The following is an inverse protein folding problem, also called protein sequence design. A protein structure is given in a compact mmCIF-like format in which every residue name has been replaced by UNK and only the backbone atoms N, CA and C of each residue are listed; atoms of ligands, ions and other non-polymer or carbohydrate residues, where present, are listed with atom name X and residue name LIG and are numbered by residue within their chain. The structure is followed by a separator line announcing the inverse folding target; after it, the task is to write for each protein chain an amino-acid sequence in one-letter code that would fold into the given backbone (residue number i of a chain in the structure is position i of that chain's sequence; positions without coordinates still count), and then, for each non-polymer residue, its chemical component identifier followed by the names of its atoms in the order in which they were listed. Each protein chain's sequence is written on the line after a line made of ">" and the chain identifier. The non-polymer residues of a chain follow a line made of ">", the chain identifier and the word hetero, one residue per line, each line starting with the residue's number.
data_IF_859895441309
#
_entry.id   IF_859895441309
#
_cell.length_a   1.000
_cell.length_b   1.000
_cell.length_c   1.000
_cell.angle_alpha   90.00
_cell.angle_beta   90.00
_cell.angle_gamma   90.00
#
_symmetry.space_group_name_H-M   'P 1'
#
loop_
_entity.id
_entity.type
_entity.pdbx_description
1 polymer ?
#
# COMPACT_ATOMS: atom_id res chain seq x y z
N UNK A 1 -1.01 5.30 -2.13
CA UNK A 1 -1.92 5.64 -0.65
C UNK A 1 -3.39 5.36 -0.89
N UNK A 2 -3.73 6.96 -1.27
CA UNK A 2 -5.50 7.06 -1.22
C UNK A 2 -6.10 6.03 -1.81
N UNK A 3 -5.86 5.30 -3.08
CA UNK A 3 -6.98 4.19 -3.58
C UNK A 3 -7.50 3.11 -2.52
N UNK A 4 -6.47 2.76 -1.46
CA UNK A 4 -7.19 1.91 -1.07
C UNK A 4 -8.04 2.48 0.68
N UNK A 5 -7.74 3.95 0.68
CA UNK A 5 -8.45 4.45 2.05
C UNK A 5 -9.96 4.65 1.69
N UNK A 6 -10.90 4.22 2.78
CA UNK A 6 -12.01 3.85 2.85
C UNK A 6 -12.44 4.72 4.17
N UNK A 7 -13.17 6.13 4.56
CA UNK A 7 -13.70 6.82 5.15
C UNK A 7 -15.16 6.19 5.45
N UNK A 8 -14.72 5.73 7.07
CA UNK A 8 -16.26 5.16 7.80
C UNK A 8 -16.90 6.48 8.45
N UNK A 9 -16.17 7.19 8.98
CA UNK A 9 -16.80 8.32 9.66
C UNK A 9 -18.18 9.07 8.75
N UNK A 10 -19.06 9.04 9.66
CA UNK A 10 -20.26 9.72 9.67
C UNK A 10 -20.71 10.81 10.65
N UNK A 11 -21.21 11.85 10.23
CA UNK A 11 -21.97 12.79 11.26
C UNK A 11 -23.14 12.85 10.89
N UNK A 12 -24.33 12.85 11.70
CA UNK A 12 -25.93 13.02 11.86
C UNK A 12 -26.17 13.80 11.30
N UNK A 13 -26.63 14.08 10.48
CA UNK A 13 -27.64 15.29 9.79
C UNK A 13 -28.60 15.73 10.38
N UNK A 14 -29.73 16.88 10.13
CA UNK A 14 -30.74 16.96 10.85
C UNK A 14 -31.48 16.29 10.73
N UNK A 15 -31.79 15.09 9.60
CA UNK A 15 -32.64 14.67 9.19
C UNK A 15 -32.83 12.73 10.55
N UNK A 16 -31.42 12.48 10.20
CA UNK A 16 -30.99 11.43 11.01
C UNK A 16 -30.94 11.40 12.17
N UNK A 17 -30.71 13.00 13.05
CA UNK A 17 -30.93 12.78 14.17
C UNK A 17 -32.01 12.63 14.90
N UNK A 18 -32.17 11.78 15.98
CA UNK A 18 -33.24 11.03 17.09
C UNK A 18 -34.69 12.47 17.35
N UNK A 19 -35.15 12.33 17.22
CA UNK A 19 -36.81 13.51 17.32
C UNK A 19 -36.96 14.70 16.58
N UNK A 20 -37.17 15.50 16.85
CA UNK A 20 -37.05 16.75 16.75
C UNK A 20 -38.86 17.35 14.80
N UNK A 21 -38.93 16.41 15.30
CA UNK A 21 -40.75 16.19 14.59
C UNK A 21 -41.77 17.07 14.60
N UNK A 22 -41.71 18.06 16.00
CA UNK A 22 -42.39 18.90 16.63
C UNK A 22 -41.65 20.24 16.61
N UNK A 23 -42.79 20.84 15.95
CA UNK A 23 -42.22 22.57 16.21
C UNK A 23 -41.65 23.04 17.42
N UNK A 24 -40.81 23.63 17.44
CA UNK A 24 -40.26 24.35 18.77
C UNK A 24 -41.17 25.33 19.97
N UNK A 25 -42.04 26.05 18.66
CA UNK A 25 -42.67 27.08 19.41
C UNK A 25 -43.59 28.06 18.19
N UNK A 26 -44.89 28.25 18.52
CA UNK A 26 -45.56 28.66 17.59
C UNK A 26 -44.87 30.05 16.71
N UNK A 27 -44.75 30.45 15.41
CA UNK A 27 -44.16 30.77 14.69
C UNK A 27 -44.32 32.43 14.97
N UNK A 28 -45.64 32.74 15.90
CA UNK A 28 -45.69 34.56 16.19
C UNK A 28 -45.89 34.07 17.65
N UNK A 29 -45.73 35.70 17.89
CA UNK A 29 -46.23 35.91 19.75
C UNK A 29 -45.66 35.14 20.75
N UNK A 30 -44.42 34.66 20.49
CA UNK A 30 -43.11 34.12 21.46
C UNK A 30 -42.49 35.23 21.71
N UNK A 31 -41.75 36.21 20.82
CA UNK A 31 -40.69 36.87 21.15
C UNK A 31 -39.30 36.52 20.61
N UNK A 32 -39.44 35.12 20.33
CA UNK A 32 -38.32 34.25 19.70
C UNK A 32 -38.03 34.16 18.75
N UNK A 33 -36.76 33.88 18.07
CA UNK A 33 -36.34 33.65 16.55
C UNK A 33 -37.08 32.25 15.95
N UNK A 34 -37.77 32.75 14.97
CA UNK A 34 -38.19 31.33 13.88
C UNK A 34 -37.66 30.15 13.93
N UNK A 35 -37.93 29.19 14.75
CA UNK A 35 -37.30 27.74 14.27
C UNK A 35 -38.26 26.49 13.70
N UNK A 36 -37.99 25.81 13.31
CA UNK A 36 -38.70 24.66 12.49
C UNK A 36 -38.64 23.17 13.40
N UNK A 37 -37.41 22.94 14.35
CA UNK A 37 -36.81 21.73 14.65
C UNK A 37 -36.12 22.19 15.81
N UNK A 38 -35.56 21.32 16.71
CA UNK A 38 -34.90 21.33 17.60
C UNK A 38 -33.33 20.73 17.33
N UNK A 39 -33.28 19.86 16.17
CA UNK A 39 -32.23 19.49 15.31
C UNK A 39 -31.81 20.27 14.55
N UNK A 40 -32.13 21.05 13.93
CA UNK A 40 -31.38 22.13 13.07
C UNK A 40 -29.84 22.85 13.61
N UNK A 41 -28.69 22.99 12.73
CA UNK A 41 -27.44 22.82 12.94
C UNK A 41 -27.11 23.97 14.37
N UNK A 42 -27.74 25.39 14.06
CA UNK A 42 -27.93 26.60 15.32
C UNK A 42 -28.10 25.61 16.68
N UNK A 43 -28.95 24.45 16.78
CA UNK A 43 -29.19 24.27 18.19
C UNK A 43 -28.29 23.35 18.72
N UNK A 44 -28.13 23.34 20.04
CA UNK A 44 -27.22 22.46 20.89
C UNK A 44 -27.44 21.18 20.76
N UNK A 45 -26.50 20.18 20.20
CA UNK A 45 -27.35 18.59 19.86
C UNK A 45 -27.74 18.61 18.79
N UNK A 46 -28.33 19.48 17.87
CA UNK A 46 -28.05 19.52 16.49
C UNK A 46 -27.78 19.18 15.51
N UNK A 47 -28.12 18.33 14.31
CA UNK A 47 -27.50 17.59 13.33
C UNK A 47 -26.28 18.52 12.82
N UNK A 48 -25.22 18.00 11.84
CA UNK A 48 -24.44 18.89 10.88
C UNK A 48 -25.07 18.67 10.34
N UNK A 49 -24.84 20.47 9.65
CA UNK A 49 -25.10 21.00 8.40
C UNK A 49 -24.37 20.34 7.23
N UNK A 50 -22.95 20.62 6.80
CA UNK A 50 -21.67 20.09 6.18
C UNK A 50 -21.11 19.09 7.14
N UNK A 51 -22.11 17.93 7.47
CA UNK A 51 -21.08 16.80 8.02
C UNK A 51 -20.27 15.81 6.96
N UNK A 52 -19.19 15.37 7.86
CA UNK A 52 -18.79 14.03 7.20
C UNK A 52 -19.84 13.33 7.02
N UNK A 53 -19.87 12.60 5.41
CA UNK A 53 -20.91 11.91 5.19
C UNK A 53 -20.01 10.40 4.17
N UNK A 54 -19.59 9.62 5.75
CA UNK A 54 -19.63 8.29 5.28
C UNK A 54 -20.61 7.33 4.60
N UNK A 55 -20.07 6.56 4.23
CA UNK A 55 -18.81 5.45 3.91
C UNK A 55 -18.31 6.26 2.37
N UNK A 56 -17.42 7.03 2.42
CA UNK A 56 -16.76 7.66 1.06
C UNK A 56 -15.50 6.89 1.14
N UNK A 57 -15.08 6.47 -0.36
CA UNK A 57 -14.35 6.04 -1.17
C UNK A 57 -13.06 6.97 -1.64
N UNK A 58 -11.97 7.16 -2.13
CA UNK A 58 -11.11 8.14 -2.95
C UNK A 58 -10.18 6.93 -3.64
N UNK A 59 -11.05 5.91 -4.51
CA UNK A 59 -10.23 4.91 -5.45
C UNK A 59 -10.79 5.55 -6.56
N UNK A 60 -9.26 5.33 -7.42
CA UNK A 60 -8.75 6.17 -8.59
C UNK A 60 -7.78 5.12 -8.93
N UNK A 61 -7.65 4.71 -10.17
CA UNK A 61 -6.74 4.02 -11.11
C UNK A 61 -5.80 4.78 -11.80
N UNK A 62 -4.76 4.62 -11.54
CA UNK A 62 -3.77 5.10 -12.30
C UNK A 62 -3.16 4.54 -13.85
N UNK A 63 -3.06 5.27 -14.48
CA UNK A 63 -2.63 4.36 -15.75
C UNK A 63 -1.09 3.49 -15.82
N UNK A 64 -1.14 2.04 -16.27
CA UNK A 64 -0.21 1.40 -16.20
C UNK A 64 1.63 1.69 -16.66
N UNK A 65 1.11 2.79 -17.44
CA UNK A 65 2.45 3.23 -18.00
C UNK A 65 3.25 4.60 -16.54
N UNK A 66 2.06 4.82 -16.08
CA UNK A 66 2.39 6.07 -15.13
C UNK A 66 3.35 4.88 -13.91
N UNK A 67 2.29 3.98 -13.38
CA UNK A 67 3.17 3.18 -12.69
C UNK A 67 3.95 2.48 -12.50
N UNK A 68 4.60 1.91 -14.08
CA UNK A 68 5.37 1.22 -14.06
C UNK A 68 6.80 2.27 -14.33
N UNK A 69 6.57 3.60 -14.71
CA UNK A 69 7.37 5.07 -14.76
C UNK A 69 7.65 5.43 -13.46
N UNK A 70 6.69 5.63 -12.50
CA UNK A 70 7.42 5.70 -11.26
C UNK A 70 7.99 4.47 -10.75
N UNK A 71 7.90 3.53 -10.74
CA UNK A 71 9.09 2.19 -10.31
C UNK A 71 10.46 2.39 -10.50
N UNK A 72 10.49 2.34 -12.30
CA UNK A 72 11.40 3.13 -12.75
C UNK A 72 12.45 3.63 -12.23
N UNK A 73 11.84 5.16 -12.12
CA UNK A 73 12.29 6.17 -11.67
C UNK A 73 12.78 5.86 -10.15
N UNK A 74 12.06 5.24 -9.34
CA UNK A 74 12.33 4.90 -7.64
C UNK A 74 13.52 4.25 -7.66
N UNK A 75 13.60 3.43 -8.39
CA UNK A 75 14.93 2.46 -8.39
C UNK A 75 15.74 2.85 -9.43
N UNK A 76 16.15 3.90 -10.31
CA UNK A 76 16.81 5.23 -10.62
C UNK A 76 17.29 6.18 -9.24
N UNK A 77 16.64 6.63 -8.85
CA UNK A 77 16.89 7.71 -7.71
C UNK A 77 17.95 6.65 -6.69
N UNK A 78 17.23 5.28 -6.48
CA UNK A 78 18.16 4.26 -5.51
C UNK A 78 19.40 4.33 -5.58
N UNK A 79 19.70 3.79 -7.14
CA UNK A 79 20.98 3.58 -7.90
C UNK A 79 22.04 4.66 -7.69
N UNK A 80 21.48 6.07 -8.25
CA UNK A 80 22.14 7.02 -8.47
C UNK A 80 22.51 7.68 -6.97
N UNK A 81 21.68 7.01 -5.72
CA UNK A 81 22.47 7.27 -4.00
C UNK A 81 23.15 6.04 -3.87
N UNK A 82 23.37 5.41 -4.49
CA UNK A 82 24.75 4.27 -4.15
C UNK A 82 23.49 3.65 -3.24
N UNK A 83 22.60 3.33 -2.84
CA UNK A 83 21.39 2.62 -1.98
C UNK A 83 20.99 1.67 -2.85
N UNK A 84 20.93 1.26 -3.85
CA UNK A 84 20.72 0.25 -4.87
C UNK A 84 21.94 -1.06 -4.36
N UNK A 85 22.05 -2.15 -3.86
CA UNK A 85 22.82 -3.13 -3.48
C UNK A 85 22.50 -4.30 -4.60
N UNK A 86 22.91 -5.61 -4.93
CA UNK A 86 22.86 -6.68 -5.94
C UNK A 86 23.52 -7.47 -5.21
N UNK A 87 22.94 -8.26 -4.93
CA UNK A 87 23.79 -9.71 -4.54
C UNK A 87 23.62 -11.26 -4.94
N UNK A 88 24.09 -11.90 -4.88
CA UNK A 88 23.65 -13.62 -6.05
C UNK A 88 23.17 -14.10 -5.14
N UNK A 89 22.89 -14.24 -3.60
CA UNK A 89 21.82 -15.23 -2.99
C UNK A 89 22.34 -15.00 -2.06
N UNK A 90 20.75 -15.33 -0.95
CA UNK A 90 20.45 -14.98 0.24
C UNK A 90 20.58 -15.98 0.86
N UNK A 91 21.03 -17.23 0.21
CA UNK A 91 21.22 -18.59 1.20
C UNK A 91 22.33 -18.37 1.16
N UNK A 92 23.34 -17.79 0.90
CA UNK A 92 24.60 -17.91 1.60
C UNK A 92 24.99 -16.85 3.13
N UNK A 93 23.74 -16.87 3.81
CA UNK A 93 23.77 -15.95 5.19
C UNK A 93 24.15 -16.86 6.07
N UNK A 94 25.14 -17.02 7.26
CA UNK A 94 25.95 -17.91 7.74
C UNK A 94 25.53 -18.24 8.99
N UNK A 95 25.14 -17.15 9.66
CA UNK A 95 24.07 -17.20 10.81
C UNK A 95 22.40 -16.44 10.82
N UNK A 96 21.71 -16.65 11.08
CA UNK A 96 20.40 -16.21 11.72
C UNK A 96 20.43 -15.30 12.79
N UNK A 97 21.41 -15.44 13.19
CA UNK A 97 20.91 -13.98 14.61
C UNK A 97 21.14 -12.34 14.03
N UNK A 98 19.92 -11.61 14.34
CA UNK A 98 19.79 -10.78 13.86
C UNK A 98 21.22 -9.56 14.07
N UNK A 99 22.02 -9.82 15.27
CA UNK A 99 22.91 -9.22 15.64
C UNK A 99 23.87 -8.98 14.72
N UNK A 100 23.95 -10.36 14.03
CA UNK A 100 25.24 -10.69 12.72
C UNK A 100 24.31 -9.45 11.40
N UNK A 101 23.27 -8.96 11.21
CA UNK A 101 22.69 -8.71 10.11
C UNK A 101 22.79 -7.09 10.07
N UNK A 102 22.85 -6.50 11.70
CA UNK A 102 22.85 -5.01 11.65
C UNK A 102 24.07 -4.96 11.38
N UNK A 103 25.31 -5.59 12.39
CA UNK A 103 26.45 -5.36 12.29
C UNK A 103 27.18 -5.33 10.49
N UNK A 104 26.02 -6.02 9.70
CA UNK A 104 26.73 -6.60 8.78
C UNK A 104 26.15 -5.16 7.76
N UNK A 105 24.62 -4.46 8.45
CA UNK A 105 24.16 -3.35 7.85
C UNK A 105 25.19 -2.12 7.52
N UNK A 106 25.65 -1.95 9.62
CA UNK A 106 26.88 -0.95 9.53
C UNK A 106 27.80 -0.93 8.63
N UNK A 107 28.91 -2.14 8.84
CA UNK A 107 30.16 -2.44 8.25
C UNK A 107 29.89 -2.12 6.35
N UNK A 108 28.47 -2.25 5.94
CA UNK A 108 28.81 -1.81 4.92
C UNK A 108 27.77 -0.80 4.51
N UNK A 109 27.67 0.07 5.51
CA UNK A 109 26.72 1.49 5.18
C UNK A 109 25.67 1.72 4.75
N UNK A 110 24.29 0.18 5.09
CA UNK A 110 23.42 0.39 4.24
C UNK A 110 22.07 1.47 5.12
N UNK A 111 22.53 2.37 6.11
CA UNK A 111 22.25 2.94 6.73
C UNK A 111 20.97 2.00 7.69
N UNK A 112 19.70 2.70 8.43
CA UNK A 112 18.98 1.97 8.96
C UNK A 112 17.99 1.38 9.04
N UNK A 113 17.74 1.40 7.77
CA UNK A 113 16.76 0.86 7.22
C UNK A 113 16.76 -0.03 6.09
N UNK A 114 16.78 -1.33 5.79
CA UNK A 114 17.02 -2.35 4.26
C UNK A 114 15.19 -2.82 3.92
N UNK A 115 15.54 -3.20 2.74
CA UNK A 115 14.59 -3.84 2.30
C UNK A 115 15.04 -4.57 1.03
N UNK A 116 15.26 -6.23 1.71
CA UNK A 116 15.57 -7.24 0.96
C UNK A 116 14.34 -7.91 0.36
N UNK A 117 14.90 -8.19 -1.21
CA UNK A 117 13.98 -8.31 -2.52
C UNK A 117 14.16 -9.69 -2.81
N UNK A 118 13.50 -10.58 -2.80
CA UNK A 118 13.56 -12.29 -3.28
C UNK A 118 13.06 -12.56 -4.50
N UNK A 119 13.20 -13.40 -5.59
CA UNK A 119 12.23 -13.55 -6.34
C UNK A 119 11.29 -14.27 -6.23
N UNK A 120 11.12 -15.05 -5.08
CA UNK A 120 10.14 -16.20 -4.79
C UNK A 120 9.60 -15.95 -3.55
N UNK A 121 8.23 -16.39 -2.85
CA UNK A 121 7.95 -16.61 -1.98
C UNK A 121 8.90 -17.68 -0.81
N UNK A 122 9.94 -18.20 -1.11
CA UNK A 122 10.54 -18.92 -0.19
C UNK A 122 12.09 -18.33 -0.45
N UNK A 123 12.09 -18.06 0.89
CA UNK A 123 13.06 -17.85 1.37
C UNK A 123 13.96 -18.25 2.52
N UNK A 124 14.98 -18.00 2.42
CA UNK A 124 16.02 -18.88 3.03
C UNK A 124 15.67 -17.99 4.73
N UNK A 125 15.72 -19.41 5.55
CA UNK A 125 14.74 -19.12 7.11
C UNK A 125 16.32 -18.54 7.67
N UNK A 126 17.16 -18.74 7.91
CA UNK A 126 18.11 -17.79 8.47
C UNK A 126 17.69 -16.44 8.20
N UNK A 127 17.38 -15.71 6.64
CA UNK A 127 17.12 -14.26 7.01
C UNK A 127 15.79 -13.99 7.41
N UNK A 128 14.86 -15.44 7.15
CA UNK A 128 13.30 -15.12 7.76
C UNK A 128 13.54 -14.55 9.35
N UNK A 129 14.43 -15.56 9.86
CA UNK A 129 14.71 -15.47 11.58
C UNK A 129 15.52 -14.01 11.98
N UNK A 130 16.36 -13.64 11.15
CA UNK A 130 17.54 -12.82 11.59
C UNK A 130 16.46 -11.20 11.40
N UNK A 131 15.28 -11.28 9.88
CA UNK A 131 14.61 -9.88 9.93
C UNK A 131 13.45 -9.69 10.63
N UNK A 132 12.84 -10.65 11.34
CA UNK A 132 11.77 -10.89 12.05
C UNK A 132 11.85 -9.87 13.59
N UNK A 133 13.29 -10.23 13.88
CA UNK A 133 13.49 -9.69 14.95
C UNK A 133 13.88 -8.23 14.89
N UNK A 134 14.09 -7.51 13.57
CA UNK A 134 14.50 -6.33 13.51
C UNK A 134 13.41 -5.24 12.71
N UNK A 135 12.74 -4.97 13.37
CA UNK A 135 11.68 -3.61 12.24
C UNK A 135 11.94 -3.16 11.65
N UNK A 136 13.48 -2.51 11.43
CA UNK A 136 13.82 -1.87 10.40
C UNK A 136 14.05 -2.63 9.07
N UNK A 137 14.75 -3.71 9.23
CA UNK A 137 14.79 -4.67 8.19
C UNK A 137 13.73 -5.11 7.50
N UNK A 138 13.35 -5.54 6.21
CA UNK A 138 11.80 -6.32 6.06
C UNK A 138 11.96 -6.71 4.54
N UNK A 139 11.53 -8.21 4.33
CA UNK A 139 11.38 -9.04 3.50
C UNK A 139 10.94 -9.11 2.46
N UNK A 140 10.89 -9.00 1.03
CA UNK A 140 9.58 -8.75 -0.07
C UNK A 140 9.58 -9.41 -1.10
N UNK A 141 8.79 -10.21 -1.49
CA UNK A 141 9.03 -10.98 -2.77
C UNK A 141 8.58 -10.11 -4.04
N UNK A 142 9.60 -10.13 -5.49
CA UNK A 142 9.18 -9.52 -6.62
C UNK A 142 8.16 -8.99 -6.60
N UNK A 143 7.16 -10.01 -6.57
CA UNK A 143 5.70 -9.49 -7.04
C UNK A 143 4.67 -8.46 -6.49
N UNK A 144 5.50 -8.40 -4.90
CA UNK A 144 5.28 -7.48 -4.34
C UNK A 144 5.69 -5.69 -4.28
N UNK A 145 7.18 -5.65 -4.74
CA UNK A 145 7.47 -4.29 -5.24
C UNK A 145 6.53 -3.50 -5.54
N UNK A 146 7.13 -2.73 -4.90
CA UNK A 146 6.36 -1.18 -5.08
C UNK A 146 6.77 0.20 -4.53
N UNK A 147 6.66 0.94 -5.18
CA UNK A 147 7.01 2.30 -5.28
C UNK A 147 7.05 2.78 -3.40
N UNK A 148 6.39 2.64 -2.82
CA UNK A 148 6.02 3.16 -1.36
C UNK A 148 7.18 2.35 -0.89
N UNK A 149 7.82 1.06 -0.99
CA UNK A 149 8.24 0.25 -0.19
C UNK A 149 9.80 0.82 -0.67
N UNK A 150 10.39 1.04 -2.04
CA UNK A 150 11.22 1.21 -2.45
C UNK A 150 11.64 2.75 -1.62
N UNK A 151 10.87 3.40 -1.38
CA UNK A 151 10.93 5.11 -0.78
C UNK A 151 10.74 5.16 0.69
N UNK A 152 10.75 4.16 1.42
CA UNK A 152 10.17 4.23 2.51
C UNK A 152 11.68 3.57 3.45
N UNK A 153 12.33 2.58 2.64
CA UNK A 153 13.73 2.71 3.10
C UNK A 153 14.90 2.72 2.75
N UNK A 154 16.06 2.83 3.19
CA UNK A 154 16.94 3.78 3.06
C UNK A 154 17.31 2.98 2.01
N UNK A 155 17.76 1.87 2.20
CA UNK A 155 18.73 0.54 1.44
C UNK A 155 17.79 -0.40 0.52
N UNK A 156 18.13 -0.52 -0.58
CA UNK A 156 17.38 -2.22 -1.40
C UNK A 156 18.09 -2.46 -2.00
N UNK A 157 18.31 -4.37 -1.27
CA UNK A 157 19.09 -5.12 -1.50
C UNK A 157 17.79 -5.89 -2.25
N UNK A 158 18.24 -6.22 -3.38
CA UNK A 158 18.03 -6.99 -4.84
C UNK A 158 18.95 -8.44 -4.72
N UNK A 159 18.37 -9.77 -4.54
CA UNK A 159 18.70 -11.16 -5.33
C UNK A 159 19.00 -10.65 -6.74
N UNK A 160 20.11 -11.14 -7.68
CA UNK A 160 20.31 -11.22 -9.12
C UNK A 160 19.29 -11.91 -9.74
N UNK A 161 18.79 -13.48 -9.33
CA UNK A 161 17.53 -13.94 -9.67
C UNK A 161 16.19 -12.98 -9.70
N UNK A 162 15.68 -11.78 -8.63
CA UNK A 162 14.97 -11.31 -8.78
C UNK A 162 15.11 -9.61 -9.60
N UNK A 163 16.67 -9.28 -9.65
CA UNK A 163 16.53 -8.45 -11.08
C UNK A 163 16.65 -8.74 -12.25
N UNK A 164 16.49 -9.77 -12.57
CA UNK A 164 16.29 -10.52 -13.56
C UNK A 164 14.59 -10.63 -14.25
N UNK A 165 14.00 -10.90 -13.23
CA UNK A 165 12.92 -11.37 -13.08
C UNK A 165 12.04 -9.28 -13.28
N UNK A 166 12.78 -8.84 -12.72
CA UNK A 166 12.23 -7.50 -12.38
C UNK A 166 12.17 -6.81 -13.49
N UNK A 167 13.64 -6.81 -14.36
CA UNK A 167 14.04 -6.25 -15.43
C UNK A 167 13.41 -6.96 -16.84
N UNK A 168 12.86 -7.80 -17.22
CA UNK A 168 11.87 -8.78 -18.16
C UNK A 168 10.33 -8.40 -17.78
N UNK A 169 10.25 -8.07 -16.67
CA UNK A 169 8.64 -7.99 -16.46
C UNK A 169 8.57 -6.10 -16.88
N UNK A 170 9.50 -5.05 -16.82
CA UNK A 170 9.84 -3.94 -17.30
C UNK A 170 9.76 -3.49 -18.58
N UNK A 171 10.54 -4.59 -19.28
CA UNK A 171 10.94 -4.34 -20.40
C UNK A 171 9.80 -4.89 -21.34
N UNK A 172 9.23 -6.16 -20.80
CA UNK A 172 8.10 -6.42 -21.58
C UNK A 172 6.89 -5.75 -21.04
N UNK A 173 6.34 -4.54 -20.43
CA UNK A 173 5.66 -3.86 -20.09
C UNK A 173 5.65 -2.52 -20.91
N UNK A 174 7.00 -1.95 -21.44
CA UNK A 174 7.95 -1.06 -22.17
C UNK A 174 7.24 -1.33 -23.59
N UNK A 175 7.56 -2.15 -24.06
CA UNK A 175 7.24 -2.70 -25.46
C UNK A 175 6.09 -3.77 -25.78
N UNK A 176 5.08 -4.20 -24.69
CA UNK A 176 3.95 -4.43 -25.39
C UNK A 176 3.25 -3.34 -26.12
N UNK A 177 2.24 -3.94 -27.15
CA UNK A 177 1.24 -3.07 -27.96
C UNK A 177 -0.14 -3.65 -26.89
N UNK A 178 -0.55 -1.86 -26.97
CA UNK A 178 -1.81 -1.86 -26.73
C UNK A 178 -2.46 -3.40 -27.30
N UNK A 179 -4.19 -4.32 -26.08
CA UNK A 179 -4.58 -5.35 -26.78
C UNK A 179 -6.18 -4.88 -27.05
N UNK A 180 -6.09 -4.84 -28.53
CA UNK A 180 -7.73 -4.10 -29.11
C UNK A 180 -9.15 -4.52 -27.99
N UNK A 181 -8.69 -5.44 -27.35
CA UNK A 181 -9.74 -5.52 -26.26
C UNK A 181 -9.55 -5.40 -24.81
N UNK A 182 -9.46 -4.34 -24.72
CA UNK A 182 -8.74 -3.59 -23.06
C UNK A 182 -9.63 -4.26 -21.83
N UNK A 183 -10.55 -5.06 -22.10
CA UNK A 183 -11.51 -5.94 -21.24
C UNK A 183 -10.83 -7.07 -20.73
N UNK A 184 -10.52 -7.61 -21.27
CA UNK A 184 -10.03 -9.06 -20.80
C UNK A 184 -8.26 -9.11 -20.27
N UNK A 185 -7.35 -7.89 -20.51
CA UNK A 185 -6.15 -6.90 -20.51
C UNK A 185 -5.50 -7.43 -18.76
N UNK A 186 -6.78 -7.18 -18.12
CA UNK A 186 -6.21 -7.90 -16.72
C UNK A 186 -6.84 -9.11 -15.96
N UNK A 187 -7.96 -9.82 -16.73
CA UNK A 187 -7.85 -10.92 -16.60
C UNK A 187 -6.60 -11.82 -16.88
N UNK A 188 -6.17 -11.54 -17.91
CA UNK A 188 -5.11 -12.58 -18.57
C UNK A 188 -3.26 -12.60 -17.35
N UNK A 189 -3.26 -11.06 -17.08
CA UNK A 189 -2.63 -10.71 -16.20
C UNK A 189 -2.46 -10.90 -14.60
N UNK A 190 -3.94 -11.15 -14.12
CA UNK A 190 -4.07 -11.11 -12.98
C UNK A 190 -4.26 -13.06 -12.74
N UNK A 191 -4.63 -13.47 -14.28
CA UNK A 191 -4.57 -15.03 -14.00
C UNK A 191 -3.32 -15.39 -13.94
N UNK A 192 -2.05 -14.74 -14.55
CA UNK A 192 -0.30 -15.74 -14.84
C UNK A 192 0.33 -14.99 -13.69
N UNK A 193 -0.17 -13.97 -13.04
CA UNK A 193 0.35 -13.48 -11.60
C UNK A 193 -0.27 -14.60 -10.26
N UNK A 194 -1.50 -15.21 -10.04
CA UNK A 194 -1.62 -16.43 -9.26
C UNK A 194 -1.42 -17.42 -9.99
N UNK A 195 -1.30 -17.50 -11.35
CA UNK A 195 -0.25 -18.93 -11.97
C UNK A 195 1.02 -19.04 -10.86
N UNK A 196 2.07 -18.12 -11.13
CA UNK A 196 3.09 -17.80 -10.61
C UNK A 196 3.06 -18.16 -8.90
N UNK A 197 2.13 -17.38 -7.88
CA UNK A 197 1.57 -17.82 -6.56
C UNK A 197 1.10 -19.14 -6.68
N UNK A 198 0.50 -19.65 -7.26
CA UNK A 198 -0.15 -20.93 -7.31
C UNK A 198 0.70 -21.67 -7.28
N UNK A 199 2.13 -21.93 -7.66
CA UNK A 199 2.90 -22.55 -8.15
C UNK A 199 4.07 -22.87 -6.07
N UNK A 200 3.86 -21.92 -6.00
CA UNK A 200 4.55 -21.28 -4.42
C UNK A 200 3.42 -21.62 -2.94
N UNK A 201 2.48 -22.70 -2.97
CA UNK A 201 1.93 -22.42 -2.11
C UNK A 201 2.13 -22.64 -0.68
N UNK A 202 2.14 -21.61 0.23
CA UNK A 202 2.54 -22.25 1.74
C UNK A 202 0.83 -22.41 2.05
N UNK A 203 0.92 -23.24 3.05
CA UNK A 203 -0.38 -24.19 3.41
C UNK A 203 -0.88 -23.14 4.61
N UNK A 204 -0.44 -21.97 4.83
CA UNK A 204 -0.50 -20.94 6.08
C UNK A 204 -0.92 -19.99 5.53
N UNK A 205 -0.93 -19.02 5.06
CA UNK A 205 -0.89 -17.60 4.11
C UNK A 205 -1.24 -17.72 2.56
N UNK A 206 -2.15 -16.51 2.56
CA UNK A 206 -2.77 -16.04 1.16
C UNK A 206 -1.51 -15.66 0.48
N UNK A 207 -1.33 -15.45 -0.77
CA UNK A 207 -0.75 -14.64 -1.57
C UNK A 207 -1.05 -13.21 -1.42
N UNK A 208 -0.06 -12.16 -0.44
CA UNK A 208 -0.26 -10.67 -0.70
C UNK A 208 -0.38 -9.82 -2.34
N UNK A 209 -1.53 -9.29 -2.17
CA UNK A 209 -2.14 -8.98 -3.40
C UNK A 209 -1.97 -7.07 -3.14
#
# INVERSE_FOLDING_TARGET
>A
LVYRNLQLTKQLSKAEMPGGNRKPWPQKKTGRHHAGSIRSPHFHLGGFANGVRGPRTWFYMLPDAIRLKGLCVALTIKHVQNDLVIVDDFASLPNSEPQFLNDLADARNWGYSVLFVTDSSQVPQNLVDACESIPSFTIMPIYGLNCYSIMKYETVVLSRLALEILEYRILYHKHRAETLQKKYKYSDMKKLILSEAEKEIDPVHAPFI
#
